data_IF_023272554205
#
_entry.id   IF_023272554205
#
_cell.length_a   1.000
_cell.length_b   1.000
_cell.length_c   1.000
_cell.angle_alpha   90.00
_cell.angle_beta   90.00
_cell.angle_gamma   90.00
#
_symmetry.space_group_name_H-M   'P 1'
#
loop_
_entity.id
_entity.type
_entity.pdbx_description
1 polymer ?
#
# COMPACT_ATOMS: atom_id res chain seq x y z
N UNK A 1 11.61 0.75 -13.51
CA UNK A 1 12.01 1.81 -12.21
C UNK A 1 11.97 1.48 -11.02
N UNK A 2 13.05 1.85 -10.13
CA UNK A 2 12.88 1.48 -8.74
C UNK A 2 12.87 2.52 -8.26
N UNK A 3 11.64 2.69 -7.06
CA UNK A 3 11.30 3.88 -6.46
C UNK A 3 12.26 4.04 -5.33
N UNK A 4 12.36 4.79 -5.31
CA UNK A 4 13.48 5.27 -4.03
C UNK A 4 12.52 5.07 -2.87
N UNK A 5 13.11 4.32 -1.63
CA UNK A 5 12.84 3.47 -0.58
C UNK A 5 12.30 4.87 0.27
N UNK A 6 12.64 5.80 0.40
CA UNK A 6 12.13 7.43 1.22
C UNK A 6 11.10 7.66 0.33
N UNK A 7 11.18 7.80 -0.82
CA UNK A 7 9.66 8.29 -1.35
C UNK A 7 8.78 7.58 -1.27
N UNK A 8 8.92 6.06 -1.15
CA UNK A 8 7.97 4.76 -0.82
C UNK A 8 7.50 5.08 0.41
N UNK A 9 8.55 5.34 1.41
CA UNK A 9 7.60 5.58 2.83
C UNK A 9 7.11 6.97 3.02
N UNK A 10 7.23 7.92 2.14
CA UNK A 10 6.44 9.29 2.35
C UNK A 10 5.23 9.04 1.18
N UNK A 11 4.92 8.33 0.52
CA UNK A 11 3.93 8.01 -0.22
C UNK A 11 2.62 6.96 -0.24
N UNK A 12 3.21 5.68 1.02
CA UNK A 12 2.86 4.82 0.98
C UNK A 12 1.22 4.60 2.16
N UNK A 13 1.63 5.52 3.16
CA UNK A 13 0.32 5.76 3.80
C UNK A 13 -1.01 6.69 2.88
N UNK A 14 -0.36 7.37 2.40
CA UNK A 14 -1.24 7.98 1.36
C UNK A 14 -2.04 6.95 -0.02
N UNK A 15 -1.29 6.26 -0.40
CA UNK A 15 -1.79 4.91 -1.14
C UNK A 15 -3.01 3.90 -0.28
N UNK A 16 -2.26 3.83 0.51
CA UNK A 16 -3.45 3.24 1.90
C UNK A 16 -4.76 3.46 1.94
N UNK A 17 -4.42 4.72 2.28
CA UNK A 17 -5.86 5.54 2.11
C UNK A 17 -6.75 5.91 1.32
N UNK A 18 -5.81 6.68 0.21
CA UNK A 18 -7.05 6.11 -1.34
C UNK A 18 -7.67 4.91 -1.05
N UNK A 19 -6.85 3.99 -1.14
CA UNK A 19 -7.71 2.51 -0.99
C UNK A 19 -8.69 2.43 -0.29
N UNK A 20 -8.35 2.84 0.87
CA UNK A 20 -9.75 2.24 2.04
C UNK A 20 -10.80 3.30 1.49
N UNK A 21 -10.35 4.43 1.03
CA UNK A 21 -11.76 5.35 0.97
C UNK A 21 -12.80 4.66 -0.08
N UNK A 22 -12.57 3.93 -0.39
CA UNK A 22 -13.30 3.43 -1.63
C UNK A 22 -14.30 2.10 -0.80
N UNK A 23 -13.71 1.89 0.85
CA UNK A 23 -14.42 1.04 0.68
C UNK A 23 -13.74 -0.41 2.02
N UNK A 24 -14.20 -0.58 3.07
CA UNK A 24 -13.51 -1.55 4.10
C UNK A 24 -12.57 -2.54 3.22
N UNK A 25 -11.41 -3.12 3.78
CA UNK A 25 -10.81 -4.29 2.85
C UNK A 25 -10.10 -4.89 4.06
N UNK A 26 -10.21 -5.94 3.97
CA UNK A 26 -9.28 -7.08 5.20
C UNK A 26 -7.51 -6.75 4.18
N UNK A 27 -7.16 -6.55 5.28
CA UNK A 27 -5.55 -6.81 4.61
C UNK A 27 -4.76 -7.21 3.68
N UNK A 28 -5.60 -8.38 3.50
CA UNK A 28 -4.99 -9.19 2.33
C UNK A 28 -5.66 -8.97 1.05
N UNK A 29 -6.80 -8.19 0.45
CA UNK A 29 -7.33 -7.82 -0.44
C UNK A 29 -6.49 -6.25 -0.43
N UNK A 30 -6.32 -5.42 0.62
CA UNK A 30 -5.81 -4.14 0.35
C UNK A 30 -3.98 -4.76 -0.53
N UNK A 31 -3.59 -5.05 0.31
CA UNK A 31 -2.31 -5.69 -0.26
C UNK A 31 -2.93 -6.26 -2.02
N UNK A 32 -3.63 -6.50 -2.12
CA UNK A 32 -3.47 -7.04 -3.71
C UNK A 32 -3.97 -6.06 -4.23
N UNK A 33 -5.43 -4.93 -4.03
CA UNK A 33 -5.35 -4.06 -4.28
C UNK A 33 -4.35 -2.85 -4.87
N UNK A 34 -3.48 -3.13 -4.33
CA UNK A 34 -2.21 -1.67 -4.18
C UNK A 34 -1.57 -2.09 -5.55
N UNK A 35 -1.49 -3.82 -5.10
CA UNK A 35 -0.52 -4.38 -6.41
C UNK A 35 -1.15 -4.25 -7.80
N UNK A 36 -2.61 -4.70 -7.89
CA UNK A 36 -2.79 -4.37 -9.01
C UNK A 36 -3.03 -2.79 -9.63
N UNK A 37 -3.49 -1.96 -8.62
CA UNK A 37 -4.22 -0.66 -8.84
C UNK A 37 -2.31 0.50 -9.31
N UNK A 38 -0.88 -0.42 -9.10
CA UNK A 38 -0.14 0.17 -9.22
C UNK A 38 0.43 -0.35 -10.69
N UNK A 39 0.20 -1.18 -11.67
CA UNK A 39 0.25 -2.30 -12.40
C UNK A 39 1.92 -3.09 -11.87
N UNK A 40 1.74 -3.31 -10.85
CA UNK A 40 2.84 -4.23 -10.19
C UNK A 40 4.36 -3.26 -9.52
N UNK A 41 4.25 -1.80 -9.66
CA UNK A 41 5.24 -1.19 -9.17
C UNK A 41 5.17 -0.82 -8.00
N UNK A 42 4.02 -0.75 -7.07
CA UNK A 42 4.12 -0.63 -5.70
C UNK A 42 3.71 -2.31 -5.37
N UNK A 43 4.29 -2.64 -4.67
CA UNK A 43 4.40 -4.17 -3.90
C UNK A 43 4.20 -3.79 -2.30
N UNK A 44 3.57 -3.73 -1.72
CA UNK A 44 3.55 -3.54 0.00
C UNK A 44 3.37 -5.15 0.59
N UNK A 45 4.57 -5.64 1.64
CA UNK A 45 4.95 -6.80 2.09
C UNK A 45 4.25 -6.79 3.44
N UNK A 46 3.99 -8.01 4.04
CA UNK A 46 3.16 -7.91 5.46
C UNK A 46 3.90 -6.95 6.19
N UNK A 47 5.23 -7.11 6.08
CA UNK A 47 5.95 -6.42 7.40
C UNK A 47 5.78 -4.90 7.19
N UNK A 48 5.59 -4.71 6.30
CA UNK A 48 5.36 -3.06 5.80
C UNK A 48 3.58 -2.78 5.70
N UNK A 49 2.84 -3.41 5.23
CA UNK A 49 1.36 -2.79 5.14
C UNK A 49 0.81 -3.37 6.50
N UNK A 50 1.33 -3.96 7.46
CA UNK A 50 0.31 -4.29 8.71
C UNK A 50 0.45 -3.37 9.86
N UNK A 51 1.85 -2.46 10.17
CA UNK A 51 2.34 -1.94 10.40
C UNK A 51 1.83 -0.16 10.38
N UNK A 52 1.28 -0.22 8.94
CA UNK A 52 1.11 1.18 8.60
C UNK A 52 -0.56 1.16 8.51
N UNK A 53 -1.05 0.07 8.96
CA UNK A 53 -2.46 0.01 9.40
C UNK A 53 -2.78 0.61 10.68
N UNK A 54 -1.73 -0.21 11.98
CA UNK A 54 -1.98 0.35 13.02
C UNK A 54 -1.07 0.57 14.16
N UNK A 55 -0.37 1.57 13.26
CA UNK A 55 0.26 2.70 14.12
C UNK A 55 -0.40 4.33 13.34
#
# INVERSE_FOLDING_TARGET
MRIESQLLKGIAPVVVLEILSRGPMYGYELSQSIEKRSAEILTLGKGTLYPLLYN
#
